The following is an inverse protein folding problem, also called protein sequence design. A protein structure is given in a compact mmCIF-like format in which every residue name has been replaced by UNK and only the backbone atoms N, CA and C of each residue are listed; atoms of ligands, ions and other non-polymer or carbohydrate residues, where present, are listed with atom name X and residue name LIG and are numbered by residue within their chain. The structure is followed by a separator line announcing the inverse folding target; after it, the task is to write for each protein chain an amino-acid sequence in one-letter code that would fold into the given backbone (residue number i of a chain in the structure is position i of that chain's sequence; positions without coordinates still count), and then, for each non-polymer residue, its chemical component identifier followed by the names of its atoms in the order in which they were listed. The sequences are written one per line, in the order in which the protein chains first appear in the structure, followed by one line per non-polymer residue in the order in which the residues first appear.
data_IF_046168487268
#
_entry.id   IF_046168487268
#
_cell.length_a   1.000
_cell.length_b   1.000
_cell.length_c   1.000
_cell.angle_alpha   90.00
_cell.angle_beta   90.00
_cell.angle_gamma   90.00
#
_symmetry.space_group_name_H-M   'P 1'
#
loop_
_entity.id
_entity.type
_entity.pdbx_description
1 polymer ?
#
# COMPACT_ATOMS: atom_id res chain seq x y z
N UNK A 1 15.81 -5.64 -21.68
CA UNK A 1 14.83 -5.46 -21.12
C UNK A 1 13.76 -6.22 -20.89
N UNK A 2 13.05 -7.10 -19.58
CA UNK A 2 12.23 -8.32 -19.66
C UNK A 2 10.87 -7.75 -20.41
N UNK A 3 10.30 -8.85 -21.09
CA UNK A 3 8.86 -7.94 -20.94
C UNK A 3 7.87 -8.13 -19.67
N UNK A 4 7.76 -7.26 -18.60
CA UNK A 4 7.27 -7.17 -17.37
C UNK A 4 5.72 -7.60 -17.64
N UNK A 5 5.38 -9.08 -17.51
CA UNK A 5 3.93 -9.04 -17.57
C UNK A 5 3.36 -9.00 -16.56
N UNK A 6 2.09 -8.74 -16.41
CA UNK A 6 1.32 -8.51 -15.26
C UNK A 6 1.45 -9.97 -14.12
N UNK A 7 1.35 -9.81 -13.06
CA UNK A 7 1.53 -10.94 -11.98
C UNK A 7 -0.43 -11.47 -11.92
N UNK A 8 -0.69 -12.84 -12.04
CA UNK A 8 -2.02 -13.31 -12.37
C UNK A 8 -3.10 -11.96 -11.40
N UNK A 9 -2.69 -11.98 -10.20
CA UNK A 9 -3.05 -11.14 -9.18
C UNK A 9 -3.26 -9.91 -9.26
N UNK A 10 -2.26 -9.19 -9.92
CA UNK A 10 -1.98 -7.80 -10.38
C UNK A 10 -3.16 -7.41 -11.71
N UNK A 11 -3.40 -8.42 -12.26
CA UNK A 11 -4.05 -8.46 -13.55
C UNK A 11 -5.45 -6.86 -13.30
N UNK A 12 -6.24 -6.36 -14.47
CA UNK A 12 -7.21 -5.66 -14.30
C UNK A 12 -8.22 -6.44 -13.66
N UNK A 13 -8.83 -5.67 -12.61
CA UNK A 13 -10.57 -6.27 -12.59
C UNK A 13 -10.29 -7.19 -11.49
N UNK A 14 -8.84 -7.59 -10.47
CA UNK A 14 -8.16 -8.43 -9.82
C UNK A 14 -8.88 -7.71 -8.03
N UNK A 15 -8.15 -6.51 -8.10
CA UNK A 15 -8.12 -5.36 -6.95
C UNK A 15 -9.38 -5.32 -6.82
N UNK A 16 -9.52 -5.09 -5.33
CA UNK A 16 -10.72 -4.91 -4.80
C UNK A 16 -11.11 -3.28 -5.64
N UNK A 17 -10.23 -2.02 -5.07
CA UNK A 17 -10.55 -1.17 -5.68
C UNK A 17 -10.71 -0.69 -7.56
N UNK A 18 -10.23 -1.85 -8.24
CA UNK A 18 -10.82 -1.52 -9.39
C UNK A 18 -12.22 -2.23 -9.90
N UNK A 19 -12.23 -3.21 -8.86
CA UNK A 19 -13.86 -3.28 -8.91
C UNK A 19 -14.70 -1.99 -8.88
N UNK A 20 -14.95 -2.06 -7.33
CA UNK A 20 -15.51 -0.52 -6.44
C UNK A 20 -15.18 0.63 -7.39
N UNK A 21 -14.08 1.01 -8.30
CA UNK A 21 -13.78 2.20 -9.30
C UNK A 21 -14.54 2.10 -10.71
N UNK A 22 -14.96 1.14 -11.41
CA UNK A 22 -15.32 0.49 -12.56
C UNK A 22 -17.01 0.69 -12.17
N UNK A 23 -17.49 0.14 -10.82
CA UNK A 23 -18.49 0.09 -10.58
C UNK A 23 -19.19 1.51 -10.55
N UNK A 24 -18.53 2.54 -9.88
CA UNK A 24 -19.20 3.67 -9.30
C UNK A 24 -18.48 4.91 -10.40
N UNK A 25 -17.23 4.30 -11.74
CA UNK A 25 -17.43 5.19 -12.78
C UNK A 25 -18.32 5.88 -13.33
N UNK A 26 -18.42 7.27 -13.42
CA UNK A 26 -19.55 8.20 -14.88
C UNK A 26 -18.58 7.91 -16.36
N UNK A 27 -19.49 6.85 -16.56
CA UNK A 27 -18.61 7.25 -18.24
C UNK A 27 -19.38 8.34 -19.06
N UNK A 28 -20.33 9.13 -18.44
CA UNK A 28 -20.83 10.11 -19.22
C UNK A 28 -19.85 11.03 -18.72
N UNK A 29 -19.14 11.45 -17.94
CA UNK A 29 -18.42 12.57 -17.64
C UNK A 29 -17.19 12.18 -19.04
N UNK A 30 -16.59 13.41 -19.39
CA UNK A 30 -15.60 13.73 -20.30
C UNK A 30 -14.07 13.04 -19.71
N UNK A 31 -13.11 13.10 -20.84
CA UNK A 31 -12.22 12.09 -20.22
C UNK A 31 -11.22 13.01 -19.65
N UNK A 32 -11.29 14.66 -19.87
CA UNK A 32 -10.34 15.05 -19.12
C UNK A 32 -10.81 15.70 -17.45
N UNK A 33 -12.38 14.47 -17.49
CA UNK A 33 -12.26 14.53 -15.70
C UNK A 33 -11.94 13.32 -15.07
N UNK A 34 -11.57 12.33 -15.79
CA UNK A 34 -11.22 11.07 -15.32
C UNK A 34 -9.71 11.31 -14.59
N UNK A 35 -8.96 11.90 -14.22
CA UNK A 35 -8.01 12.07 -13.06
C UNK A 35 -9.18 12.49 -11.51
N UNK A 36 -9.50 13.52 -11.93
CA UNK A 36 -10.71 13.96 -10.61
C UNK A 36 -11.26 12.97 -10.00
N UNK A 37 -12.18 12.13 -11.01
CA UNK A 37 -12.90 11.15 -10.84
C UNK A 37 -12.13 9.88 -9.95
N UNK A 38 -11.07 9.80 -10.83
CA UNK A 38 -10.55 8.60 -9.64
C UNK A 38 -10.10 8.97 -8.52
N UNK A 39 -9.04 10.12 -8.36
CA UNK A 39 -8.87 10.75 -6.88
C UNK A 39 -10.29 10.75 -6.12
N UNK A 40 -11.48 11.07 -6.47
CA UNK A 40 -12.61 11.51 -5.14
C UNK A 40 -13.13 9.62 -5.24
N UNK A 41 -13.21 8.93 -6.19
CA UNK A 41 -13.15 7.20 -5.89
C UNK A 41 -12.03 6.98 -4.80
N UNK A 42 -10.61 6.95 -5.08
CA UNK A 42 -10.25 7.02 -4.02
C UNK A 42 -10.30 6.96 -2.10
N UNK A 43 -11.17 8.09 -2.36
CA UNK A 43 -11.31 8.66 -1.10
C UNK A 43 -12.33 8.25 -0.43
N UNK A 44 -13.23 8.03 -1.57
CA UNK A 44 -14.70 7.70 -1.48
C UNK A 44 -14.16 5.92 -0.78
N UNK A 45 -13.61 5.28 -1.47
CA UNK A 45 -13.03 4.17 -0.81
C UNK A 45 -12.46 3.82 0.56
N UNK A 46 -11.88 4.85 0.54
CA UNK A 46 -10.95 4.94 1.73
C UNK A 46 -12.13 4.93 2.98
N UNK A 47 -12.67 5.92 2.63
CA UNK A 47 -13.92 6.08 3.80
C UNK A 47 -14.99 5.47 3.95
N UNK A 48 -14.92 4.19 3.22
CA UNK A 48 -15.70 3.16 3.88
C UNK A 48 -14.98 2.22 5.10
N UNK A 49 -15.45 1.69 5.38
CA UNK A 49 -15.43 0.95 6.36
C UNK A 49 -15.08 -0.51 5.63
N UNK A 50 -14.38 -1.27 6.22
CA UNK A 50 -13.62 -2.81 5.84
C UNK A 50 -14.75 -3.72 5.46
N UNK A 51 -15.79 -3.52 6.67
CA UNK A 51 -16.76 -4.57 5.71
C UNK A 51 -17.77 -3.93 4.47
N UNK A 52 -17.83 -2.52 4.36
CA UNK A 52 -18.68 -1.94 3.20
C UNK A 52 -17.65 -2.38 2.03
N UNK A 53 -16.19 -2.96 1.91
CA UNK A 53 -15.35 -2.85 1.35
C UNK A 53 -15.42 -4.27 0.63
N UNK A 54 -15.80 -5.22 1.37
CA UNK A 54 -15.79 -6.56 1.27
C UNK A 54 -16.62 -7.10 0.15
N UNK A 55 -17.82 -6.57 -0.45
CA UNK A 55 -18.28 -6.93 -1.92
C UNK A 55 -17.37 -7.02 -3.03
N UNK A 56 -16.12 -5.99 -3.01
CA UNK A 56 -15.16 -5.74 -3.84
C UNK A 56 -13.98 -6.84 -3.74
N UNK A 57 -13.98 -7.35 -2.61
CA UNK A 57 -12.98 -8.89 -2.09
C UNK A 57 -13.60 -9.62 -2.79
N UNK A 58 -14.93 -10.46 -2.60
CA UNK A 58 -15.89 -11.36 -2.94
C UNK A 58 -16.12 -11.26 -4.26
N UNK A 59 -15.80 -10.31 -5.28
CA UNK A 59 -16.87 -9.56 -6.18
C UNK A 59 -16.35 -11.22 -7.52
N UNK A 60 -17.21 -11.74 -7.98
CA UNK A 60 -17.19 -12.94 -9.08
C UNK A 60 -16.26 -12.83 -10.31
N UNK A 61 -15.25 -11.66 -9.84
CA UNK A 61 -14.10 -11.60 -10.83
C UNK A 61 -12.76 -12.36 -10.03
N UNK A 62 -13.12 -13.44 -8.97
CA UNK A 62 -12.17 -14.01 -7.86
C UNK A 62 -12.69 -15.51 -7.80
N UNK A 63 -14.08 -15.81 -8.55
CA UNK A 63 -14.72 -16.97 -8.27
C UNK A 63 -14.26 -17.75 -9.30
N UNK A 64 -14.02 -19.17 -9.91
CA UNK A 64 -14.19 -19.95 -11.25
C UNK A 64 -15.16 -19.88 -11.94
N UNK A 65 -16.33 -19.41 -12.31
CA UNK A 65 -17.03 -18.92 -12.76
C UNK A 65 -16.84 -17.40 -13.30
N UNK A 66 -16.61 -16.95 -14.29
CA UNK A 66 -15.97 -15.97 -14.88
C UNK A 66 -17.68 -14.74 -14.30
N UNK A 67 -17.37 -13.99 -13.57
CA UNK A 67 -17.60 -12.53 -13.69
C UNK A 67 -16.85 -11.76 -15.24
N UNK A 68 -17.62 -10.86 -15.30
CA UNK A 68 -17.20 -10.60 -16.80
C UNK A 68 -15.90 -9.28 -16.09
N UNK A 69 -14.68 -9.82 -16.62
CA UNK A 69 -13.80 -8.75 -16.96
C UNK A 69 -13.77 -7.89 -17.22
N UNK A 70 -13.10 -6.76 -16.92
CA UNK A 70 -13.18 -5.42 -17.22
C UNK A 70 -12.44 -5.37 -18.66
N UNK A 71 -13.65 -4.73 -19.62
CA UNK A 71 -13.24 -4.70 -20.78
C UNK A 71 -12.36 -3.77 -21.50
N UNK A 72 -11.86 -4.20 -22.47
CA UNK A 72 -10.39 -3.45 -23.25
C UNK A 72 -10.76 -1.99 -23.07
N UNK A 73 -11.72 -1.30 -22.36
CA UNK A 73 -12.34 0.18 -22.90
C UNK A 73 -12.04 0.72 -21.79
N UNK A 74 -12.58 -0.16 -20.69
CA UNK A 74 -12.46 0.14 -18.92
C UNK A 74 -11.12 -0.03 -18.71
N UNK A 75 -10.37 -0.88 -19.57
CA UNK A 75 -9.09 -1.22 -18.91
C UNK A 75 -8.45 -0.02 -19.07
N UNK A 76 -8.76 0.46 -20.53
CA UNK A 76 -7.92 1.71 -21.27
C UNK A 76 -8.11 3.31 -20.73
N UNK A 77 -9.25 3.39 -20.14
CA UNK A 77 -9.69 4.23 -19.97
C UNK A 77 -9.65 4.53 -18.18
N UNK A 78 -10.00 3.60 -17.34
CA UNK A 78 -10.25 3.62 -16.43
C UNK A 78 -9.05 3.30 -15.22
N UNK A 79 -8.59 2.54 -15.22
CA UNK A 79 -7.29 1.58 -14.64
C UNK A 79 -5.90 1.62 -15.13
N UNK A 80 -5.39 1.46 -16.41
CA UNK A 80 -4.49 1.64 -16.97
C UNK A 80 -3.69 2.68 -17.09
N UNK A 81 -3.97 3.80 -17.21
CA UNK A 81 -3.44 5.05 -16.83
C UNK A 81 -3.01 5.64 -15.56
N UNK A 82 -3.58 4.70 -14.39
CA UNK A 82 -3.76 5.25 -13.17
C UNK A 82 -2.67 4.87 -12.12
N UNK A 83 -2.66 3.29 -12.57
CA UNK A 83 -1.39 2.68 -12.00
C UNK A 83 -0.45 2.22 -12.53
N UNK A 84 0.96 2.00 -12.05
CA UNK A 84 1.62 1.54 -12.69
C UNK A 84 1.93 0.13 -12.33
N UNK A 85 2.49 -0.65 -13.69
CA UNK A 85 2.76 -1.77 -13.53
C UNK A 85 3.61 -2.09 -12.05
N UNK A 86 4.25 -1.45 -11.31
CA UNK A 86 4.83 -1.66 -10.13
C UNK A 86 3.70 -1.31 -9.26
N UNK A 87 2.95 -0.64 -8.77
CA UNK A 87 1.95 -0.30 -7.91
C UNK A 87 0.57 -1.63 -7.73
N UNK A 88 0.29 -1.79 -9.44
CA UNK A 88 -0.26 -3.13 -9.15
C UNK A 88 0.13 -4.29 -8.38
N UNK A 89 1.43 -4.56 -8.53
CA UNK A 89 2.09 -5.44 -7.81
C UNK A 89 2.00 -5.18 -6.56
N UNK A 90 2.34 -4.27 -5.85
CA UNK A 90 2.71 -3.79 -4.61
C UNK A 90 0.44 -4.07 -4.17
N UNK A 91 -0.55 -3.74 -4.75
CA UNK A 91 -1.79 -4.00 -4.54
C UNK A 91 -2.45 -5.01 -4.29
N UNK A 92 -1.23 -6.15 -5.20
CA UNK A 92 -1.67 -7.44 -5.36
C UNK A 92 -0.95 -7.89 -4.36
N UNK A 93 0.13 -8.21 -3.69
CA UNK A 93 1.14 -8.49 -2.49
C UNK A 93 1.26 -7.35 -1.28
N UNK A 94 0.77 -8.27 -0.24
CA UNK A 94 0.72 -7.91 1.07
C UNK A 94 2.01 -8.16 2.11
N UNK A 95 3.16 -8.26 1.31
CA UNK A 95 4.48 -8.56 1.74
C UNK A 95 5.27 -7.64 1.08
N UNK A 96 5.88 -7.00 1.78
CA UNK A 96 6.72 -5.43 1.90
C UNK A 96 8.71 -6.52 1.53
N UNK A 97 8.29 -6.62 -0.19
CA UNK A 97 9.71 -7.38 -0.26
C UNK A 97 10.51 -5.89 -1.41
N UNK A 98 11.56 -6.11 -1.58
CA UNK A 98 12.71 -5.53 -2.25
C UNK A 98 12.04 -4.82 -3.74
N UNK A 99 10.78 -4.92 -3.76
CA UNK A 99 9.83 -4.65 -4.90
C UNK A 99 8.83 -3.15 -4.42
N UNK A 100 8.74 -3.32 -3.29
CA UNK A 100 7.88 -2.14 -2.44
C UNK A 100 8.41 -0.72 -2.41
N UNK A 101 9.39 -0.57 -3.32
CA UNK A 101 10.11 0.70 -3.61
C UNK A 101 10.50 1.37 -4.61
N UNK A 102 9.24 2.88 -3.81
CA UNK A 102 8.34 4.26 -4.68
C UNK A 102 9.74 5.42 -5.10
N UNK A 103 10.29 5.09 -5.51
CA UNK A 103 11.52 6.20 -5.41
C UNK A 103 11.88 6.77 -6.92
N UNK A 104 10.42 7.05 -7.90
CA UNK A 104 10.04 7.73 -8.80
C UNK A 104 9.74 8.93 -8.48
N UNK A 105 10.79 10.22 -8.58
CA UNK A 105 10.12 11.77 -7.98
C UNK A 105 9.08 11.95 -9.67
N UNK A 106 8.94 12.07 -10.03
CA UNK A 106 7.96 12.54 -11.28
C UNK A 106 6.63 11.69 -11.17
N UNK A 107 6.59 10.52 -9.52
CA UNK A 107 5.28 10.23 -9.51
C UNK A 107 5.05 9.95 -8.24
N UNK A 108 5.87 10.45 -6.91
CA UNK A 108 6.06 10.03 -5.50
C UNK A 108 6.11 11.73 -5.25
N UNK A 109 6.64 12.76 -6.01
CA UNK A 109 7.12 14.12 -5.31
C UNK A 109 6.37 15.03 -5.03
N UNK A 110 5.46 14.70 -4.11
CA UNK A 110 4.43 15.45 -3.52
C UNK A 110 4.46 15.98 -2.54
N UNK A 111 6.10 16.45 -2.54
CA UNK A 111 6.20 17.44 -0.78
C UNK A 111 6.42 17.40 0.46
N UNK A 112 5.05 17.99 0.83
CA UNK A 112 4.81 17.76 2.65
C UNK A 112 3.16 16.53 1.99
N UNK A 113 2.92 16.51 1.17
CA UNK A 113 1.23 15.52 1.34
C UNK A 113 1.69 13.85 0.69
N UNK A 114 2.36 13.28 1.63
CA UNK A 114 2.85 11.81 1.54
C UNK A 114 1.77 11.52 1.07
N UNK A 115 0.70 11.32 1.84
CA UNK A 115 -0.52 10.72 1.99
C UNK A 115 -0.98 10.48 0.16
N UNK A 116 -0.78 11.98 -0.85
CA UNK A 116 -1.33 11.30 -2.06
C UNK A 116 -0.72 10.41 -2.97
N UNK A 117 0.27 9.69 -2.20
CA UNK A 117 0.63 7.94 -2.35
C UNK A 117 -0.68 7.17 -2.69
N UNK A 118 -1.69 7.27 -1.29
CA UNK A 118 -2.98 6.56 -1.38
C UNK A 118 -3.87 7.14 -2.75
N UNK A 119 -4.04 7.68 -3.67
CA UNK A 119 -4.20 8.23 -4.88
C UNK A 119 -3.79 7.09 -5.94
N UNK A 120 -2.47 6.61 -5.70
CA UNK A 120 -1.77 5.64 -6.56
C UNK A 120 -2.16 4.45 -6.33
N UNK A 121 -1.90 3.72 -4.66
CA UNK A 121 -1.83 2.91 -4.58
C UNK A 121 -3.11 2.70 -2.92
N UNK A 122 -4.56 2.65 -3.33
CA UNK A 122 -5.49 2.87 -1.97
C UNK A 122 -4.90 1.40 -1.28
N UNK A 123 -4.67 0.27 -1.99
CA UNK A 123 -4.81 -0.65 -1.34
C UNK A 123 -3.77 -1.31 -0.59
N UNK A 124 -2.92 -0.14 -0.24
CA UNK A 124 -1.83 -0.44 0.93
C UNK A 124 -2.86 -0.01 2.17
N UNK A 125 -3.86 0.26 2.41
CA UNK A 125 -4.92 0.68 3.58
C UNK A 125 -5.88 -0.39 3.20
N UNK A 126 -6.16 -1.17 2.71
CA UNK A 126 -7.02 -2.58 1.84
C UNK A 126 -6.09 -4.34 2.81
N UNK A 127 -5.84 -4.16 3.87
CA UNK A 127 -5.07 -5.98 3.84
C UNK A 127 -5.96 -6.28 4.87
N UNK A 128 -6.49 -6.77 4.03
CA UNK A 128 -7.09 -8.22 4.42
C UNK A 128 -6.14 -9.68 5.36
N UNK A 129 -5.69 -9.97 6.50
CA UNK A 129 -5.16 -10.86 7.25
C UNK A 129 -5.80 -11.74 7.56
N UNK A 130 -7.21 -12.15 6.96
CA UNK A 130 -7.64 -13.60 7.07
C UNK A 130 -8.90 -13.43 6.07
N UNK A 131 -10.27 -14.23 6.53
CA UNK A 131 -11.40 -14.19 6.03
C UNK A 131 -11.86 -12.67 6.60
N UNK A 132 -13.48 -11.79 5.91
CA UNK A 132 -13.41 -10.47 6.21
C UNK A 132 -13.73 -11.03 7.33
N UNK A 133 -15.01 -12.01 7.38
CA UNK A 133 -15.53 -12.26 8.69
C UNK A 133 -14.76 -12.08 9.80
N UNK A 134 -13.42 -12.96 9.96
CA UNK A 134 -12.69 -12.75 10.58
C UNK A 134 -12.16 -11.73 11.15
N UNK A 135 -11.55 -11.18 9.92
CA UNK A 135 -11.02 -9.88 10.26
C UNK A 135 -11.70 -9.09 10.93
N UNK A 136 -13.34 -8.53 10.36
CA UNK A 136 -14.34 -7.54 10.78
C UNK A 136 -14.59 -8.17 12.41
N UNK A 137 -15.00 -9.25 12.59
CA UNK A 137 -15.42 -9.67 14.39
C UNK A 137 -14.01 -9.60 15.01
N UNK A 138 -12.40 -9.62 14.78
CA UNK A 138 -11.02 -9.80 15.09
C UNK A 138 -10.88 -8.35 15.52
N UNK A 139 -11.38 -7.32 14.69
CA UNK A 139 -11.19 -5.71 14.86
C UNK A 139 -12.23 -5.11 15.88
N UNK A 140 -13.21 -5.60 15.90
CA UNK A 140 -14.51 -5.00 16.90
C UNK A 140 -14.51 -5.65 18.23
N UNK A 141 -14.12 -6.83 18.30
CA UNK A 141 -13.87 -7.63 20.01
C UNK A 141 -12.76 -7.00 19.98
N UNK A 142 -11.34 -6.67 19.56
CA UNK A 142 -10.25 -6.47 20.13
C UNK A 142 -10.03 -4.65 20.37
N UNK A 143 -11.38 -4.04 19.83
CA UNK A 143 -11.43 -2.94 20.37
C UNK A 143 -11.87 -2.43 21.35
N UNK A 144 -12.42 -3.57 21.50
CA UNK A 144 -13.54 -3.68 23.00
C UNK A 144 -12.61 -4.12 24.37
N UNK A 145 -11.63 -4.88 23.88
CA UNK A 145 -10.80 -5.38 24.83
C UNK A 145 -9.64 -4.58 25.05
N UNK A 146 -9.44 -3.56 24.41
CA UNK A 146 -7.97 -2.65 24.14
C UNK A 146 -8.12 -2.14 25.90
N UNK A 147 -6.54 -2.40 26.55
CA UNK A 147 -6.24 -2.07 27.90
C UNK A 147 -5.55 -0.73 28.12
N UNK A 148 -5.36 -0.16 26.81
CA UNK A 148 -5.03 1.64 27.26
C UNK A 148 -5.03 2.07 25.39
N UNK A 149 -4.40 2.88 25.20
CA UNK A 149 -4.67 4.12 23.98
C UNK A 149 -3.34 2.83 23.04
N UNK A 150 -2.68 2.68 23.60
CA UNK A 150 -1.36 2.08 22.64
C UNK A 150 -1.79 0.50 22.37
N UNK A 151 -2.54 -0.35 23.03
CA UNK A 151 -3.44 -0.93 22.36
C UNK A 151 -4.37 -0.82 21.25
N UNK A 152 -5.21 0.23 21.81
CA UNK A 152 -6.32 0.57 20.29
C UNK A 152 -5.10 1.35 19.39
N UNK A 153 -4.14 2.16 19.30
CA UNK A 153 -2.86 2.22 18.28
C UNK A 153 -2.79 0.98 17.54
N UNK A 154 -2.55 0.20 17.77
CA UNK A 154 -2.44 -1.24 17.29
C UNK A 154 -3.27 -1.96 16.69
N UNK A 155 -4.17 -2.23 17.13
CA UNK A 155 -5.26 -2.89 16.91
C UNK A 155 -5.87 -2.15 15.37
N UNK A 156 -5.74 -0.39 14.91
CA UNK A 156 -6.42 0.14 13.99
C UNK A 156 -5.23 0.07 12.74
N UNK A 157 -3.87 -0.09 13.30
CA UNK A 157 -3.10 0.03 12.15
C UNK A 157 -3.22 -1.15 11.14
N UNK A 158 -3.33 -0.72 9.86
CA UNK A 158 -3.37 -1.95 9.13
C UNK A 158 -2.02 -2.04 7.95
N UNK A 159 -1.19 -0.76 7.69
CA UNK A 159 -0.10 -0.40 6.71
C UNK A 159 1.31 0.34 7.71
N UNK A 160 1.91 0.12 7.13
CA UNK A 160 3.18 1.26 7.65
C UNK A 160 4.04 1.45 6.67
N UNK A 161 4.43 2.69 6.46
CA UNK A 161 5.08 3.36 5.08
C UNK A 161 6.82 3.80 5.63
N UNK A 162 7.11 3.92 5.08
CA UNK A 162 9.03 4.03 5.64
C UNK A 162 8.98 5.23 4.08
N UNK A 163 9.17 6.83 4.82
CA UNK A 163 9.66 7.80 3.85
C UNK A 163 11.02 8.64 4.16
N UNK A 164 11.91 8.06 3.23
CA UNK A 164 13.52 8.94 2.93
C UNK A 164 13.27 10.19 2.29
N UNK A 165 12.47 11.73 2.47
CA UNK A 165 12.22 12.54 1.75
C UNK A 165 13.87 13.73 2.20
N UNK A 166 13.57 14.67 1.68
CA UNK A 166 15.14 15.78 1.81
C UNK A 166 15.45 15.99 3.28
N UNK A 167 14.04 16.19 4.02
CA UNK A 167 14.42 16.44 5.17
C UNK A 167 15.05 14.78 6.09
N UNK A 168 14.18 14.22 6.08
CA UNK A 168 14.88 13.06 6.31
C UNK A 168 16.41 12.57 6.24
N UNK A 169 16.33 12.36 5.01
CA UNK A 169 18.34 12.28 4.69
C UNK A 169 18.75 13.16 5.07
N UNK A 170 18.81 14.68 5.08
CA UNK A 170 19.38 15.66 5.87
C UNK A 170 19.67 15.23 6.78
N UNK A 171 18.83 15.10 7.66
CA UNK A 171 18.72 14.35 9.21
C UNK A 171 19.35 13.71 9.43
N UNK A 172 19.85 12.34 8.69
CA UNK A 172 20.57 11.67 8.81
C UNK A 172 19.00 10.09 8.98
N UNK A 173 17.79 10.38 8.79
CA UNK A 173 16.56 9.73 9.35
C UNK A 173 15.89 9.20 8.37
N UNK A 174 14.54 8.50 8.84
CA UNK A 174 13.65 7.71 8.08
C UNK A 174 12.77 8.40 8.76
N UNK A 175 11.52 8.56 8.76
CA UNK A 175 10.14 9.05 8.78
C UNK A 175 9.83 7.76 8.69
N UNK A 176 8.42 7.14 9.63
CA UNK A 176 7.91 6.47 9.53
C UNK A 176 6.27 6.60 9.63
N UNK A 177 5.15 6.18 9.47
CA UNK A 177 4.01 6.37 9.54
C UNK A 177 3.13 5.15 9.44
N UNK A 178 2.43 5.06 10.54
CA UNK A 178 1.46 3.62 10.80
C UNK A 178 -0.08 4.74 10.43
N UNK A 179 -1.00 3.64 9.55
CA UNK A 179 -1.71 4.45 8.86
C UNK A 179 -3.18 2.96 9.49
N UNK A 180 -4.25 3.77 9.81
CA UNK A 180 -5.24 2.70 9.94
C UNK A 180 -6.11 2.37 8.50
N UNK A 181 -7.05 1.52 8.30
CA UNK A 181 -7.79 1.10 7.44
C UNK A 181 -8.37 2.35 6.60
N UNK A 182 -8.42 3.02 7.08
CA UNK A 182 -9.12 4.41 6.17
C UNK A 182 -7.89 5.51 5.53
N UNK A 183 -6.52 5.15 5.85
CA UNK A 183 -5.64 6.00 5.56
C UNK A 183 -5.19 7.32 6.34
N UNK A 184 -5.74 7.43 7.77
CA UNK A 184 -5.37 8.14 8.72
C UNK A 184 -4.03 7.93 9.21
N UNK A 185 -2.96 8.92 9.15
CA UNK A 185 -1.79 8.75 10.08
C UNK A 185 -2.42 8.74 11.70
N UNK A 186 -2.38 7.29 12.22
CA UNK A 186 -2.72 7.29 13.71
C UNK A 186 -1.22 7.44 14.85
N UNK A 187 -0.10 7.43 13.65
CA UNK A 187 1.35 7.12 14.48
C UNK A 187 2.08 7.78 13.89
N UNK A 188 3.07 8.44 14.00
CA UNK A 188 4.99 9.16 13.41
C UNK A 188 5.50 8.81 14.03
N UNK A 189 6.80 8.91 13.96
CA UNK A 189 8.01 8.66 14.32
C UNK A 189 9.27 9.40 13.22
N UNK A 190 10.50 9.86 13.37
CA UNK A 190 11.41 9.91 13.54
C UNK A 190 12.82 8.92 13.57
N UNK A 191 13.07 8.19 12.78
CA UNK A 191 14.12 7.17 13.35
C UNK A 191 15.42 7.10 12.67
N UNK A 192 16.72 6.72 13.35
CA UNK A 192 18.01 6.32 12.51
C UNK A 192 17.59 5.16 11.94
N UNK A 193 17.97 5.34 10.90
CA UNK A 193 17.92 3.72 10.32
C UNK A 193 18.84 2.94 10.76
N UNK A 194 19.69 2.78 11.42
CA UNK A 194 20.08 2.03 12.42
C UNK A 194 19.46 1.23 13.68
N UNK A 195 18.47 1.45 14.00
CA UNK A 195 17.48 1.38 14.99
C UNK A 195 16.06 0.62 14.18
N UNK A 196 16.07 0.78 13.45
CA UNK A 196 14.93 -0.14 12.17
C UNK A 196 15.07 -1.62 12.56
N UNK A 197 16.10 -2.08 12.80
CA UNK A 197 15.99 -3.35 13.57
C UNK A 197 15.71 -4.07 15.50
N UNK A 198 15.52 -2.45 15.90
CA UNK A 198 14.56 -2.60 16.98
C UNK A 198 13.58 -2.62 17.61
N UNK A 199 12.98 -2.10 16.06
CA UNK A 199 11.30 -1.73 15.80
C UNK A 199 10.38 -2.31 15.17
N UNK A 200 10.60 -3.72 15.86
CA UNK A 200 9.71 -4.68 15.48
C UNK A 200 7.63 -4.71 16.52
N UNK A 201 7.65 -3.27 16.04
CA UNK A 201 6.29 -3.70 16.92
C UNK A 201 4.89 -4.53 16.21
N UNK A 202 4.47 -5.08 16.82
CA UNK A 202 3.88 -6.64 16.68
C UNK A 202 3.13 -5.92 15.63
N UNK A 203 3.08 -7.09 14.67
CA UNK A 203 1.79 -7.38 13.69
C UNK A 203 2.44 -8.69 13.28
N UNK A 204 1.63 -9.67 13.21
CA UNK A 204 1.75 -11.22 13.68
C UNK A 204 2.47 -12.12 12.71
N UNK A 205 2.85 -11.71 11.44
CA UNK A 205 3.18 -12.53 10.27
C UNK A 205 4.07 -11.32 9.54
N UNK A 206 4.07 -10.34 9.51
CA UNK A 206 5.21 -9.68 8.50
C UNK A 206 6.87 -9.61 8.79
N UNK A 207 7.34 -9.76 8.07
CA UNK A 207 9.29 -9.97 7.81
C UNK A 207 9.73 -8.80 8.41
N UNK A 208 11.06 -9.11 9.25
CA UNK A 208 11.09 -8.26 9.55
C UNK A 208 12.51 -7.26 8.53
N UNK A 209 12.74 -6.25 8.61
CA UNK A 209 13.95 -5.71 7.22
C UNK A 209 14.98 -6.47 7.72
N UNK A 210 15.41 -7.28 8.31
CA UNK A 210 16.47 -8.76 7.67
C UNK A 210 15.91 -9.60 7.29
N UNK A 211 14.69 -9.62 7.58
CA UNK A 211 14.03 -10.96 6.43
C UNK A 211 14.77 -10.17 4.93
N UNK A 212 14.05 -9.35 5.09
CA UNK A 212 14.28 -8.49 3.53
C UNK A 212 15.73 -8.43 2.86
N UNK A 213 16.58 -7.88 4.14
CA UNK A 213 18.50 -7.86 3.38
C UNK A 213 18.92 -9.73 3.64
N UNK A 214 18.36 -10.23 3.80
CA UNK A 214 18.94 -11.88 3.74
C UNK A 214 18.10 -12.38 2.37
N UNK A 215 17.33 -11.87 2.11
CA UNK A 215 16.95 -12.15 0.61
C UNK A 215 17.85 -11.45 -0.42
N UNK A 216 18.28 -10.08 0.06
CA UNK A 216 19.05 -9.51 -0.58
C UNK A 216 19.77 -9.93 -0.73
N UNK A 217 20.87 -10.49 -0.15
CA UNK A 217 22.15 -10.91 0.31
C UNK A 217 21.84 -12.49 -0.54
N UNK A 218 21.43 -13.47 -0.51
CA UNK A 218 21.28 -14.51 -1.51
C UNK A 218 21.12 -14.10 -3.15
N UNK A 219 21.10 -13.21 -3.51
CA UNK A 219 21.32 -13.12 -5.30
C UNK A 219 22.83 -12.65 -5.44
N UNK A 220 23.09 -13.72 -6.09
CA UNK A 220 24.72 -13.08 -6.39
C UNK A 220 25.13 -12.33 -7.22
N UNK A 221 24.31 -11.98 -7.73
CA UNK A 221 24.37 -10.21 -8.49
C UNK A 221 23.95 -9.13 -7.54
N UNK A 222 23.30 -9.23 -6.23
CA UNK A 222 22.98 -7.48 -5.69
C UNK A 222 23.88 -7.32 -4.88
N UNK A 223 25.64 -7.58 -5.18
CA UNK A 223 26.82 -6.71 -4.68
C UNK A 223 27.17 -5.17 -4.74
N UNK A 224 25.68 -4.27 -4.96
CA UNK A 224 26.31 -2.93 -5.29
C UNK A 224 25.95 -1.77 -4.37
N UNK A 225 25.16 -2.20 -2.73
CA UNK A 225 25.21 -1.46 -1.75
C UNK A 225 26.48 -1.01 -0.87
N UNK A 226 27.08 -0.19 -1.50
CA UNK A 226 28.07 0.30 -0.94
C UNK A 226 27.92 1.10 0.05
N UNK A 227 28.47 0.74 1.37
CA UNK A 227 28.19 1.43 2.71
C UNK A 227 28.86 3.38 2.85
N UNK A 228 28.20 4.04 2.63
CA UNK A 228 28.58 5.37 2.38
C UNK A 228 28.86 6.00 3.73
N UNK A 229 30.45 6.07 3.91
CA UNK A 229 31.13 6.75 4.66
C UNK A 229 31.40 7.57 6.00
N UNK A 230 31.97 6.91 7.09
CA UNK A 230 32.28 7.62 8.20
C UNK A 230 32.86 8.98 8.28
N UNK A 231 32.20 10.25 8.99
CA UNK A 231 32.52 11.19 9.21
C UNK A 231 32.86 11.80 10.49
N UNK A 232 33.98 11.78 10.90
CA UNK A 232 34.94 12.74 11.85
C UNK A 232 34.46 14.15 12.22
N UNK A 233 33.75 14.29 13.52
CA UNK A 233 33.85 15.81 13.88
C UNK A 233 35.20 16.44 14.47
N UNK A 234 35.46 17.88 14.33
CA UNK A 234 35.86 18.64 15.40
C UNK A 234 34.79 19.36 16.35
#
# INVERSE_FOLDING_TARGET
MANETLDPEAEYGRLAFDAFALEKWDYSAPTTSDQKQWEQLVYKYLALKPLERFPYHDSPLQGSDRGDLPSSEQIRRVLAPRQTLQERKISAHTEVDAQGVLDDANLYDFGPDWSRILVRIPELCDVLRGSVEDDYVRCIRQEGEAEDEMDLIDIRVVTRLYIADDQALREGRVKIFWLDSHGNCVWHNKIKPSSLMEFTGAMFDAPTLCDALSWVEGDPEGSKFEKGAELLFP
#
